data_IF_428463080852
#
_entry.id   IF_428463080852
#
_cell.length_a   1.000
_cell.length_b   1.000
_cell.length_c   1.000
_cell.angle_alpha   90.00
_cell.angle_beta   90.00
_cell.angle_gamma   90.00
#
_symmetry.space_group_name_H-M   'P 1'
#
loop_
_entity.id
_entity.type
_entity.pdbx_description
1 polymer ?
#
# COMPACT_ATOMS: atom_id res chain seq x y z
N UNK A 1 10.99 -4.54 26.35
CA UNK A 1 10.16 -4.77 25.34
C UNK A 1 9.76 -3.83 24.87
N UNK A 2 9.96 -3.21 24.15
CA UNK A 2 9.85 -2.88 22.74
C UNK A 2 8.99 -2.66 22.27
N UNK A 3 8.64 -1.41 22.54
CA UNK A 3 8.27 -0.31 21.72
C UNK A 3 8.75 -0.05 20.11
N UNK A 4 8.59 -1.14 19.44
CA UNK A 4 8.77 -1.29 17.97
C UNK A 4 8.17 -1.23 17.10
N UNK A 5 6.53 -0.19 17.42
CA UNK A 5 5.57 0.50 16.64
C UNK A 5 6.33 1.26 15.42
N UNK A 6 6.36 0.77 14.37
CA UNK A 6 6.61 0.80 12.98
C UNK A 6 6.52 2.16 12.84
N UNK A 7 7.74 3.43 12.91
CA UNK A 7 7.91 4.39 12.76
C UNK A 7 7.78 4.12 10.94
N UNK A 8 6.36 4.64 10.64
CA UNK A 8 5.87 4.42 9.30
C UNK A 8 6.52 5.65 8.65
N UNK A 9 7.35 5.12 7.38
CA UNK A 9 7.63 5.38 6.32
C UNK A 9 6.94 6.36 5.67
N UNK A 10 6.10 7.08 6.21
CA UNK A 10 5.14 7.75 5.25
C UNK A 10 6.02 8.94 4.59
N UNK A 11 5.99 8.98 3.21
CA UNK A 11 7.11 9.75 1.99
C UNK A 11 6.84 11.18 3.02
N UNK A 12 7.37 11.69 3.43
CA UNK A 12 7.69 13.26 3.74
C UNK A 12 7.54 14.37 3.06
N UNK A 13 6.87 15.03 2.61
CA UNK A 13 6.78 15.71 0.98
C UNK A 13 7.18 17.18 1.48
N UNK A 14 8.37 17.73 1.60
CA UNK A 14 8.22 18.84 1.96
C UNK A 14 7.74 19.99 0.85
N UNK A 15 6.39 20.52 1.24
CA UNK A 15 5.78 21.19 0.08
C UNK A 15 6.21 22.92 0.27
N UNK A 16 6.97 23.48 -1.17
CA UNK A 16 7.11 24.88 -0.96
C UNK A 16 6.22 25.70 -0.37
N UNK A 17 6.62 26.85 0.50
CA UNK A 17 5.78 27.62 1.38
C UNK A 17 4.53 28.35 0.81
N UNK A 18 4.77 28.35 -0.88
CA UNK A 18 3.66 29.37 -1.69
C UNK A 18 3.08 28.42 -2.60
N UNK A 19 2.47 26.94 -2.53
CA UNK A 19 2.24 26.31 -3.55
C UNK A 19 0.98 25.17 -2.42
N UNK A 20 -0.05 25.75 -3.17
CA UNK A 20 -1.72 25.11 -2.87
C UNK A 20 -1.28 23.35 -3.09
N UNK A 21 -1.08 22.42 -2.53
CA UNK A 21 -0.71 20.90 -3.18
C UNK A 21 -2.13 20.07 -2.50
N UNK A 22 -2.65 19.52 -3.55
CA UNK A 22 -3.56 18.79 -3.12
C UNK A 22 -3.18 17.18 -3.26
N UNK A 23 -2.92 16.53 -2.05
CA UNK A 23 -2.25 15.34 -1.75
C UNK A 23 -3.95 14.66 -1.67
N UNK A 24 -3.97 13.94 -2.47
CA UNK A 24 -5.24 12.81 -2.39
C UNK A 24 -4.31 11.05 -2.09
N UNK A 25 -5.12 10.95 -0.94
CA UNK A 25 -4.56 9.39 -0.04
C UNK A 25 -5.94 8.58 -0.36
N UNK A 26 -5.91 7.54 -0.78
CA UNK A 26 -6.73 6.13 -0.63
C UNK A 26 -6.82 5.65 0.99
N UNK A 27 -7.74 5.66 1.55
CA UNK A 27 -8.36 5.38 2.84
C UNK A 27 -8.99 3.89 2.77
N UNK A 28 -8.06 3.44 3.50
CA UNK A 28 -8.73 1.74 3.21
C UNK A 28 -10.44 1.57 3.90
N UNK A 29 -11.58 0.81 3.44
CA UNK A 29 -12.55 0.67 3.32
C UNK A 29 -12.83 0.77 4.91
N UNK A 30 -11.89 0.06 5.71
CA UNK A 30 -11.67 -0.70 7.19
C UNK A 30 -11.30 0.67 7.80
N UNK A 31 -11.04 1.43 7.51
CA UNK A 31 -10.17 2.73 8.40
C UNK A 31 -11.71 3.43 8.62
N UNK A 32 -11.42 3.99 10.13
CA UNK A 32 -12.01 5.19 10.99
C UNK A 32 -11.13 6.41 10.55
N UNK A 33 -11.85 7.60 9.67
CA UNK A 33 -11.55 8.75 9.80
C UNK A 33 -11.90 9.83 10.52
N UNK A 34 -10.57 9.86 11.07
CA UNK A 34 -10.57 10.44 12.15
C UNK A 34 -10.61 12.47 12.31
N UNK A 35 -11.35 12.83 11.00
CA UNK A 35 -11.04 14.56 10.88
C UNK A 35 -12.74 14.85 9.58
N UNK A 36 -13.15 15.87 9.79
CA UNK A 36 -14.19 16.09 9.41
C UNK A 36 -14.04 17.46 7.94
N UNK A 37 -14.63 17.09 6.93
CA UNK A 37 -14.20 18.45 5.34
C UNK A 37 -14.53 19.25 6.10
N UNK A 38 -13.47 20.23 6.07
CA UNK A 38 -13.34 21.69 6.06
C UNK A 38 -12.24 21.70 7.96
N UNK A 39 -11.71 20.15 7.89
CA UNK A 39 -11.03 20.29 9.45
C UNK A 39 -9.91 21.06 9.12
N UNK A 40 -9.38 22.23 9.43
CA UNK A 40 -7.87 22.41 9.30
C UNK A 40 -6.86 21.16 10.58
N UNK A 41 -5.79 20.97 9.58
CA UNK A 41 -4.72 19.92 10.40
C UNK A 41 -3.64 20.31 10.52
N UNK A 42 -2.58 20.00 10.95
CA UNK A 42 -1.04 19.82 10.92
C UNK A 42 -0.65 18.75 10.31
N UNK A 43 0.44 19.15 9.32
CA UNK A 43 0.91 17.96 8.55
C UNK A 43 1.29 16.54 9.14
N UNK A 44 1.45 17.14 10.12
CA UNK A 44 1.77 15.39 11.09
C UNK A 44 0.53 15.08 11.83
N UNK A 45 -0.65 15.84 11.33
CA UNK A 45 -1.64 14.91 12.39
C UNK A 45 -2.51 13.83 10.99
N UNK A 46 -2.44 12.68 12.20
CA UNK A 46 -3.35 11.48 11.74
C UNK A 46 -4.41 11.67 11.51
N UNK A 47 -5.33 11.63 9.76
CA UNK A 47 -6.46 11.78 9.63
C UNK A 47 -7.43 10.85 9.46
N UNK A 48 -6.88 9.34 9.35
CA UNK A 48 -7.22 8.10 9.26
C UNK A 48 -6.82 7.27 9.94
N UNK A 49 -7.25 6.25 10.91
CA UNK A 49 -6.99 5.08 11.36
C UNK A 49 -7.66 3.71 10.94
N UNK A 50 -6.44 2.60 11.01
CA UNK A 50 -7.33 1.07 10.62
C UNK A 50 -8.31 1.08 11.58
N UNK A 51 -8.97 0.98 11.56
CA UNK A 51 -10.27 0.19 13.07
C UNK A 51 -9.97 -1.39 13.38
N UNK A 52 -9.47 -1.18 14.54
CA UNK A 52 -9.13 -2.40 15.00
C UNK A 52 -10.50 -3.11 15.56
N UNK A 53 -10.96 -4.37 14.77
CA UNK A 53 -11.85 -4.64 15.18
C UNK A 53 -11.44 -5.64 16.27
N UNK A 54 -12.33 -5.40 17.77
CA UNK A 54 -11.92 -6.90 18.24
C UNK A 54 -12.39 -8.26 17.77
N UNK A 55 -11.57 -9.08 17.81
CA UNK A 55 -11.18 -10.42 17.18
C UNK A 55 -10.63 -10.63 15.46
N UNK A 56 -10.88 -9.32 14.73
CA UNK A 56 -10.18 -9.07 13.77
C UNK A 56 -9.57 -8.49 13.14
N UNK A 57 -8.34 -8.77 13.30
CA UNK A 57 -6.58 -8.32 12.79
C UNK A 57 -7.01 -8.39 11.34
N UNK A 58 -7.56 -7.77 10.90
CA UNK A 58 -7.57 -7.35 9.04
C UNK A 58 -5.71 -6.22 8.88
N UNK A 59 -5.17 -7.64 9.20
CA UNK A 59 -3.75 -7.13 8.43
C UNK A 59 -3.76 -6.47 7.22
N UNK A 60 -3.08 -5.11 6.95
CA UNK A 60 -2.77 -4.17 5.70
C UNK A 60 -1.29 -4.75 5.41
N UNK A 61 -1.13 -5.50 4.50
CA UNK A 61 0.22 -6.10 4.14
C UNK A 61 0.48 -4.92 3.18
N UNK A 62 1.57 -4.11 3.02
CA UNK A 62 1.94 -3.69 2.03
C UNK A 62 2.90 -4.55 1.20
N UNK A 63 2.75 -4.70 0.22
CA UNK A 63 3.96 -5.11 -0.65
C UNK A 63 4.64 -4.63 -2.04
N UNK A 64 5.95 -4.59 -1.76
CA UNK A 64 6.55 -3.50 -2.70
C UNK A 64 6.57 -4.39 -3.93
N UNK A 65 5.72 -4.34 -5.01
CA UNK A 65 6.48 -5.03 -6.46
C UNK A 65 7.10 -4.97 -7.22
N UNK A 66 7.43 -3.60 -6.71
CA UNK A 66 8.76 -2.95 -7.67
C UNK A 66 9.70 -3.83 -7.34
N UNK A 67 10.45 -3.41 -5.91
CA UNK A 67 11.33 -3.87 -5.35
C UNK A 67 11.85 -5.16 -5.59
N UNK A 68 9.99 -5.82 -5.29
CA UNK A 68 10.38 -7.55 -5.37
C UNK A 68 10.65 -8.00 -7.45
N UNK A 69 10.53 -6.89 -7.89
CA UNK A 69 10.48 -7.79 -9.89
C UNK A 69 11.78 -6.98 -10.25
N UNK A 70 12.36 -6.15 -9.50
CA UNK A 70 13.72 -5.40 -9.76
C UNK A 70 13.24 -4.44 -11.20
N UNK A 71 11.94 -3.88 -11.18
CA UNK A 71 11.49 -3.03 -12.14
C UNK A 71 11.29 -1.66 -11.64
N UNK A 72 11.89 -0.42 -12.90
CA UNK A 72 10.78 1.00 -12.16
C UNK A 72 9.36 1.15 -12.54
N UNK A 73 8.86 1.90 -11.20
CA UNK A 73 7.35 1.82 -10.93
C UNK A 73 6.66 2.05 -11.63
N UNK A 74 7.19 2.61 -12.86
CA UNK A 74 6.44 3.05 -14.33
C UNK A 74 5.98 1.57 -14.84
N UNK A 75 6.99 0.36 -14.98
CA UNK A 75 7.11 -0.47 -15.57
C UNK A 75 5.36 -1.78 -14.91
N UNK A 76 5.40 -1.54 -13.47
CA UNK A 76 4.62 -2.40 -12.85
C UNK A 76 3.27 -2.56 -13.37
N UNK A 77 2.61 -1.08 -13.81
CA UNK A 77 1.16 -1.69 -14.47
C UNK A 77 0.63 -2.96 -15.82
N UNK A 78 2.02 -3.42 -16.14
CA UNK A 78 2.78 -4.49 -17.64
C UNK A 78 2.44 -5.92 -16.99
N UNK A 79 2.86 -5.88 -15.71
CA UNK A 79 3.22 -7.17 -15.17
C UNK A 79 2.51 -7.86 -13.82
N UNK A 80 1.77 -6.60 -13.56
CA UNK A 80 0.19 -6.69 -12.40
C UNK A 80 -0.81 -7.79 -13.14
N UNK A 81 -0.86 -8.90 -12.43
CA UNK A 81 -1.65 -10.31 -12.46
C UNK A 81 -2.96 -9.89 -11.89
N UNK A 82 -2.78 -9.11 -10.77
CA UNK A 82 -4.13 -8.97 -10.03
C UNK A 82 -4.58 -7.36 -10.19
N UNK A 83 -5.66 -7.06 -9.87
CA UNK A 83 -6.45 -5.75 -9.76
C UNK A 83 -7.14 -5.54 -8.75
N UNK A 84 -7.19 -4.33 -7.99
CA UNK A 84 -7.67 -3.38 -7.00
C UNK A 84 -9.14 -4.32 -7.27
N UNK A 85 -9.36 -4.67 -6.04
CA UNK A 85 -10.60 -5.46 -5.49
C UNK A 85 -10.51 -7.17 -6.00
N UNK A 86 -9.65 -7.60 -6.39
CA UNK A 86 -9.47 -8.95 -6.72
C UNK A 86 -9.42 -9.80 -5.23
N UNK A 87 -9.85 -11.15 -4.99
CA UNK A 87 -9.54 -11.64 -3.67
C UNK A 87 -8.29 -12.19 -4.16
N UNK A 88 -7.13 -12.44 -3.56
CA UNK A 88 -5.94 -13.16 -3.73
C UNK A 88 -5.99 -14.65 -2.39
N UNK A 89 -5.71 -15.96 -2.81
CA UNK A 89 -4.64 -16.75 -1.68
C UNK A 89 -3.04 -16.62 -1.40
N UNK A 90 -3.08 -17.10 -0.07
CA UNK A 90 -1.75 -17.37 0.06
C UNK A 90 -0.68 -17.79 -0.59
N UNK A 91 0.15 -17.30 -1.33
CA UNK A 91 0.59 -17.76 -2.03
C UNK A 91 0.84 -17.59 -3.64
N UNK A 92 -0.11 -17.37 -3.91
CA UNK A 92 -0.65 -16.58 -5.20
C UNK A 92 0.08 -15.56 -5.53
N UNK A 93 0.37 -15.68 -7.22
CA UNK A 93 1.15 -14.96 -7.92
C UNK A 93 0.30 -13.65 -7.83
N UNK A 94 1.04 -12.18 -7.77
CA UNK A 94 0.27 -10.99 -8.00
C UNK A 94 0.54 -10.26 -9.16
N UNK A 95 1.73 -10.89 -9.44
CA UNK A 95 2.81 -9.81 -10.23
C UNK A 95 3.88 -10.77 -11.06
N UNK A 96 3.91 -11.26 -12.47
CA UNK A 96 4.78 -11.41 -13.33
C UNK A 96 5.63 -10.92 -14.10
N UNK A 97 7.25 -10.81 -13.76
CA UNK A 97 7.83 -10.24 -14.80
C UNK A 97 8.13 -11.53 -15.72
N UNK A 98 8.08 -11.53 -17.13
CA UNK A 98 8.06 -12.35 -18.29
C UNK A 98 9.54 -12.18 -18.76
N UNK A 99 10.78 -12.70 -18.72
CA UNK A 99 11.65 -12.67 -19.68
C UNK A 99 11.57 -13.55 -20.77
N UNK A 100 12.64 -13.21 -21.95
CA UNK A 100 13.12 -14.22 -22.69
C UNK A 100 13.06 -15.62 -22.83
N UNK A 101 13.54 -15.68 -21.84
CA UNK A 101 14.36 -17.22 -21.14
C UNK A 101 13.12 -17.83 -19.71
N UNK A 102 13.03 -18.84 -19.75
CA UNK A 102 11.96 -18.93 -18.65
C UNK A 102 12.79 -19.37 -17.42
N UNK A 103 13.92 -19.39 -17.34
CA UNK A 103 14.62 -19.20 -16.17
C UNK A 103 14.78 -18.14 -15.45
N UNK A 104 14.73 -17.15 -16.00
CA UNK A 104 14.59 -15.58 -16.11
C UNK A 104 13.64 -14.89 -15.54
N UNK A 105 12.16 -15.72 -15.18
CA UNK A 105 11.00 -15.08 -15.10
C UNK A 105 10.98 -14.48 -13.47
N UNK A 106 10.68 -13.81 -12.75
CA UNK A 106 10.38 -13.38 -11.49
C UNK A 106 8.85 -13.06 -11.39
N UNK A 107 8.33 -13.51 -10.04
CA UNK A 107 7.02 -13.49 -9.08
C UNK A 107 7.13 -12.98 -8.17
N UNK A 108 5.96 -12.01 -7.71
CA UNK A 108 6.24 -11.79 -6.49
C UNK A 108 4.34 -12.07 -6.04
N UNK A 109 4.75 -12.78 -5.09
CA UNK A 109 3.79 -13.86 -4.32
C UNK A 109 3.17 -12.73 -3.28
N UNK A 110 1.65 -13.34 -3.18
CA UNK A 110 0.81 -12.79 -2.13
C UNK A 110 1.34 -13.57 -0.73
N UNK A 111 1.40 -12.53 -0.21
CA UNK A 111 2.04 -13.17 1.50
C UNK A 111 0.80 -13.29 2.45
N UNK A 112 -0.08 -13.16 2.56
CA UNK A 112 -1.07 -13.55 2.70
C UNK A 112 -2.40 -13.99 1.56
N UNK A 113 -3.77 -14.77 2.11
CA UNK A 113 -5.06 -14.15 2.20
C UNK A 113 -5.74 -13.02 2.19
N UNK A 114 -6.24 -12.49 1.03
CA UNK A 114 -6.59 -11.43 1.44
C UNK A 114 -7.71 -10.86 -0.16
N UNK A 115 -7.91 -9.52 -0.31
CA UNK A 115 -7.96 -8.23 -1.43
C UNK A 115 -7.01 -7.32 -1.41
N UNK A 116 -7.12 -7.11 -2.71
CA UNK A 116 -6.26 -6.12 -3.38
C UNK A 116 -6.51 -4.96 -3.48
N UNK A 117 -6.21 -3.82 -2.36
CA UNK A 117 -7.04 -2.82 -2.28
C UNK A 117 -6.45 -1.40 -2.60
N UNK A 118 -5.36 -1.65 -3.21
CA UNK A 118 -4.16 -0.56 -4.10
C UNK A 118 -3.49 -1.01 -5.40
#
# INVERSE_FOLDING_TARGET
MSDVVAEWLLPVRRCAPFLDEVVVREIPPSAEVLVKVGEQVSADRPIARLAASPGQQRQLVVVDVASALELPSRDLAEVLLRRRGDGVAAGEVLALRRARLPFLSQACRAPAAGRVVA
#
